data_IF_204249668784
#
_entry.id   IF_204249668784
#
_cell.length_a   1.000
_cell.length_b   1.000
_cell.length_c   1.000
_cell.angle_alpha   90.00
_cell.angle_beta   90.00
_cell.angle_gamma   90.00
#
_symmetry.space_group_name_H-M   'P 1'
#
loop_
_entity.id
_entity.type
_entity.pdbx_description
1 polymer ?
#
# COMPACT_ATOMS: atom_id res chain seq x y z
N UNK A 1 14.60 0.16 -13.39
CA UNK A 1 13.74 0.34 -11.95
C UNK A 1 13.73 -1.55 -11.89
N UNK A 2 14.08 -1.67 -10.55
CA UNK A 2 14.47 -3.32 -10.57
C UNK A 2 13.10 -3.92 -10.10
N UNK A 3 12.89 -4.86 -11.47
CA UNK A 3 11.40 -6.09 -11.91
C UNK A 3 11.10 -6.36 -10.51
N UNK A 4 12.31 -6.63 -9.19
CA UNK A 4 11.32 -7.51 -8.11
C UNK A 4 10.79 -6.67 -7.40
N UNK A 5 10.97 -5.37 -7.18
CA UNK A 5 10.03 -4.67 -6.40
C UNK A 5 8.54 -4.21 -7.32
N UNK A 6 8.59 -4.18 -8.37
CA UNK A 6 7.56 -4.33 -9.21
C UNK A 6 6.55 -5.44 -8.76
N UNK A 7 7.60 -6.87 -8.83
CA UNK A 7 6.47 -7.88 -8.81
C UNK A 7 5.77 -8.11 -7.55
N UNK A 8 6.09 -8.06 -6.58
CA UNK A 8 6.00 -7.82 -5.02
C UNK A 8 4.46 -6.82 -5.15
N UNK A 9 5.01 -6.16 -5.49
CA UNK A 9 3.86 -5.09 -5.20
C UNK A 9 2.20 -5.43 -5.54
N UNK A 10 2.09 -6.38 -6.16
CA UNK A 10 1.11 -6.41 -6.33
C UNK A 10 0.02 -7.91 -5.66
N UNK A 11 1.13 -8.42 -4.96
CA UNK A 11 0.47 -9.42 -3.97
C UNK A 11 0.61 -8.93 -2.62
N UNK A 12 1.34 -7.70 -2.54
CA UNK A 12 0.92 -6.52 -1.62
C UNK A 12 -0.21 -5.82 -1.22
N UNK A 13 -0.59 -5.35 -2.49
CA UNK A 13 -1.81 -4.64 -2.63
C UNK A 13 -2.93 -5.66 -2.64
N UNK A 14 -3.07 -6.28 -2.94
CA UNK A 14 -4.27 -7.06 -3.31
C UNK A 14 -4.50 -7.63 -1.67
N UNK A 15 -3.08 -7.80 -1.13
CA UNK A 15 -3.65 -7.94 0.62
C UNK A 15 -4.09 -6.77 1.14
N UNK A 16 -3.89 -5.46 1.34
CA UNK A 16 -4.22 -4.23 1.55
C UNK A 16 -5.17 -3.99 0.92
N UNK A 17 -5.98 -4.22 -0.03
CA UNK A 17 -7.37 -3.70 -0.67
C UNK A 17 -7.97 -4.75 0.22
N UNK A 18 -7.95 -6.01 -0.12
CA UNK A 18 -9.23 -6.56 1.06
C UNK A 18 -9.60 -7.10 2.23
N UNK A 19 -7.88 -5.66 2.73
CA UNK A 19 -8.26 -6.21 4.64
C UNK A 19 -7.53 -7.38 5.21
N UNK A 20 -6.63 -8.26 4.12
CA UNK A 20 -6.48 -8.80 4.33
C UNK A 20 -5.12 -9.15 4.85
N UNK A 21 -4.38 -7.93 5.37
CA UNK A 21 -2.90 -7.61 5.42
C UNK A 21 -2.50 -8.31 6.67
N UNK A 22 -2.54 -8.88 7.32
CA UNK A 22 -2.60 -10.08 8.59
C UNK A 22 -0.94 -10.92 8.61
N UNK A 23 -0.71 -10.78 9.97
CA UNK A 23 1.01 -11.61 10.03
C UNK A 23 0.53 -13.33 9.55
N UNK A 24 -0.16 -13.75 9.20
CA UNK A 24 -0.59 -15.04 8.73
C UNK A 24 -0.18 -15.06 7.25
N UNK A 25 -0.77 -14.37 6.88
CA UNK A 25 -1.05 -14.21 5.52
C UNK A 25 0.54 -13.56 4.71
N UNK A 26 0.99 -12.57 5.22
CA UNK A 26 2.28 -12.18 5.46
C UNK A 26 3.36 -12.91 5.28
N UNK A 27 3.37 -14.26 6.29
CA UNK A 27 4.09 -15.43 6.15
C UNK A 27 3.96 -16.57 5.25
N UNK A 28 2.61 -16.42 5.00
CA UNK A 28 2.31 -17.15 3.17
C UNK A 28 2.70 -16.55 1.99
N UNK A 29 2.58 -15.11 1.88
CA UNK A 29 3.40 -14.71 0.53
C UNK A 29 4.52 -14.07 0.80
N UNK A 30 5.08 -14.06 1.80
CA UNK A 30 6.78 -13.03 1.79
C UNK A 30 7.76 -14.67 2.37
N UNK A 31 7.33 -15.19 3.54
CA UNK A 31 8.05 -16.26 4.17
C UNK A 31 7.87 -15.79 5.64
N UNK A 32 8.23 -17.15 6.61
CA UNK A 32 7.90 -16.74 8.10
C UNK A 32 8.75 -15.73 8.41
N UNK A 33 10.01 -15.54 7.81
CA UNK A 33 10.88 -14.38 8.39
C UNK A 33 10.45 -12.87 8.01
N UNK A 34 8.90 -12.90 7.42
CA UNK A 34 8.93 -11.18 6.42
C UNK A 34 9.23 -10.44 7.30
N UNK A 35 8.96 -10.34 8.42
CA UNK A 35 8.88 -9.34 9.56
C UNK A 35 10.55 -8.69 9.60
N UNK A 36 11.63 -9.93 9.32
CA UNK A 36 12.75 -9.02 9.48
C UNK A 36 13.40 -8.25 8.39
N UNK A 37 12.41 -8.72 6.88
CA UNK A 37 13.11 -7.73 5.90
C UNK A 37 12.39 -7.02 5.60
N UNK A 38 12.96 -5.37 5.86
CA UNK A 38 12.55 -4.25 5.98
C UNK A 38 12.36 -3.97 4.65
N UNK A 39 12.33 -4.54 3.25
CA UNK A 39 12.03 -3.84 1.98
C UNK A 39 9.83 -4.72 1.87
N UNK A 40 9.93 -5.87 2.33
CA UNK A 40 8.37 -6.05 2.80
C UNK A 40 7.50 -5.01 3.76
N UNK A 41 7.98 -4.47 4.86
CA UNK A 41 7.41 -3.90 5.45
C UNK A 41 7.34 -2.55 4.97
N UNK A 42 8.48 -2.25 4.21
CA UNK A 42 8.13 -0.91 3.43
C UNK A 42 7.06 -0.44 2.59
N UNK A 43 7.28 -1.80 1.85
CA UNK A 43 6.52 -2.14 0.52
C UNK A 43 4.89 -1.73 0.95
N UNK A 44 4.59 -2.89 2.44
CA UNK A 44 3.08 -2.74 3.01
C UNK A 44 2.81 -1.26 3.56
N UNK A 45 3.26 -0.85 4.27
CA UNK A 45 3.58 0.86 4.35
C UNK A 45 2.75 1.62 3.27
N UNK A 46 3.73 1.52 2.37
CA UNK A 46 3.65 2.10 0.87
C UNK A 46 1.96 2.04 0.67
N UNK A 47 2.09 0.77 0.44
CA UNK A 47 0.70 0.09 -0.11
C UNK A 47 -0.24 0.82 0.58
N UNK A 48 -0.36 0.58 2.11
CA UNK A 48 -1.13 1.08 3.34
C UNK A 48 -1.73 2.64 3.61
N UNK A 49 -0.48 3.34 2.73
CA UNK A 49 -0.76 4.94 2.97
C UNK A 49 -1.18 5.10 1.31
N UNK A 50 -0.52 4.38 0.23
CA UNK A 50 -1.36 4.83 -0.73
C UNK A 50 -2.84 4.30 -1.19
N UNK A 51 -2.91 3.70 -0.49
CA UNK A 51 -4.02 3.08 -0.21
C UNK A 51 -5.21 3.73 0.11
N UNK A 52 -4.94 4.47 1.70
CA UNK A 52 -5.81 5.60 2.24
C UNK A 52 -5.96 7.27 1.95
N UNK A 53 -4.68 7.35 1.50
CA UNK A 53 -4.22 8.74 0.72
C UNK A 53 -5.42 8.99 -0.35
N UNK A 54 -5.42 7.75 -0.95
CA UNK A 54 -6.55 7.19 -2.19
C UNK A 54 -6.44 8.72 -3.42
N UNK A 55 -5.46 8.69 -3.74
CA UNK A 55 -4.79 9.76 -4.67
C UNK A 55 -5.60 9.96 -5.45
N UNK A 56 -5.52 10.95 -6.80
CA UNK A 56 -6.47 11.39 -7.56
C UNK A 56 -5.92 10.25 -9.20
N UNK A 57 -7.16 10.20 -9.53
CA UNK A 57 -6.77 8.72 -10.52
C UNK A 57 -5.27 9.03 -11.81
N UNK A 58 -5.95 10.58 -12.06
CA UNK A 58 -4.94 11.44 -12.88
C UNK A 58 -3.37 11.56 -12.22
N UNK A 59 -3.28 11.61 -11.13
CA UNK A 59 -1.58 11.83 -10.85
C UNK A 59 -0.78 10.72 -10.89
N UNK A 60 0.62 10.45 -10.50
CA UNK A 60 1.46 9.34 -10.37
C UNK A 60 1.26 8.47 -9.64
N UNK A 61 0.83 8.98 -8.83
CA UNK A 61 0.55 8.06 -8.08
C UNK A 61 -0.63 7.06 -8.09
N UNK A 62 -1.94 7.31 -8.35
CA UNK A 62 -3.06 6.88 -8.99
C UNK A 62 -2.81 5.91 -10.23
N UNK A 63 -1.69 6.41 -10.99
CA UNK A 63 -1.83 5.36 -12.17
C UNK A 63 -1.05 4.19 -11.27
N UNK A 64 -0.15 4.38 -10.55
CA UNK A 64 0.70 3.47 -9.72
C UNK A 64 -0.69 2.83 -8.99
N UNK A 65 -1.17 3.09 -8.16
CA UNK A 65 -2.06 2.40 -7.51
C UNK A 65 -2.91 1.53 -8.68
N UNK A 66 -3.36 2.27 -9.50
CA UNK A 66 -4.76 1.33 -10.79
C UNK A 66 -3.65 0.20 -11.38
N UNK A 67 -1.93 0.76 -11.92
CA UNK A 67 -1.32 -0.78 -12.08
C UNK A 67 -0.99 -1.61 -10.96
N UNK A 68 -1.13 -1.75 -9.76
CA UNK A 68 -0.82 -2.67 -9.10
C UNK A 68 -1.88 -3.24 -8.58
N UNK A 69 -3.22 -2.76 -9.02
CA UNK A 69 -4.51 -3.15 -8.60
C UNK A 69 -5.29 -3.86 -9.60
N UNK A 70 -4.86 -3.54 -11.10
CA UNK A 70 -4.98 -3.83 -12.08
C UNK A 70 -5.10 -5.84 -12.26
N UNK A 71 -6.95 -6.03 -12.76
CA UNK A 71 -7.06 -7.43 -12.59
C UNK A 71 -7.12 -8.46 -10.94
N UNK A 72 -7.48 -7.39 -10.32
CA UNK A 72 -7.75 -7.65 -9.19
C UNK A 72 -9.89 -7.80 -9.09
N UNK A 73 -10.04 -9.11 -9.06
CA UNK A 73 -11.44 -8.96 -8.86
C UNK A 73 -12.32 -9.19 -7.15
N UNK A 74 -11.17 -9.43 -6.41
CA UNK A 74 -11.83 -9.92 -5.06
C UNK A 74 -12.69 -8.65 -4.33
N UNK A 75 -12.70 -8.81 -3.16
CA UNK A 75 -13.73 -7.80 -2.55
C UNK A 75 -12.66 -6.14 -1.91
N UNK A 76 -13.51 -5.37 -1.98
CA UNK A 76 -12.47 -4.01 -1.68
C UNK A 76 -13.04 -3.23 -0.54
N UNK A 77 -12.09 -4.16 0.58
CA UNK A 77 -12.52 -3.85 2.34
C UNK A 77 -11.38 -4.04 2.97
N UNK A 78 -10.76 -2.78 3.16
CA UNK A 78 -9.07 -1.80 3.22
C UNK A 78 -9.80 -2.16 4.72
N UNK A 79 -9.09 -2.71 5.74
CA UNK A 79 -8.73 -2.32 7.49
C UNK A 79 -8.57 -0.55 7.25
N UNK A 80 -9.61 -0.05 8.39
CA UNK A 80 -9.41 1.11 8.77
C UNK A 80 -7.73 1.69 9.25
N UNK A 81 -7.69 3.13 8.64
CA UNK A 81 -6.30 3.46 9.16
C UNK A 81 -5.90 2.95 10.75
N UNK A 82 -4.81 3.05 11.51
CA UNK A 82 -4.29 3.30 12.48
C UNK A 82 -3.69 4.19 13.36
N UNK A 83 -3.74 5.04 13.70
CA UNK A 83 -2.87 6.04 14.53
C UNK A 83 -1.71 6.83 13.70
N UNK A 84 -0.89 6.05 13.36
CA UNK A 84 0.54 5.98 13.15
C UNK A 84 0.14 6.30 11.84
N UNK A 85 -0.74 6.12 10.61
CA UNK A 85 -1.31 5.46 9.63
C UNK A 85 -1.87 7.12 9.22
N UNK A 86 -3.14 7.20 9.91
CA UNK A 86 -3.56 8.85 10.17
C UNK A 86 -2.79 10.16 10.20
N UNK A 87 -1.45 9.85 11.36
CA UNK A 87 -0.39 10.71 11.55
C UNK A 87 0.10 10.89 9.72
N UNK A 88 0.70 10.28 9.71
CA UNK A 88 1.04 10.02 7.85
C UNK A 88 0.40 10.47 7.09
N UNK A 89 -0.82 9.84 6.99
CA UNK A 89 -1.82 10.81 6.06
C UNK A 89 -2.16 11.92 6.35
N UNK A 90 -2.02 13.07 7.16
CA UNK A 90 -1.96 14.03 7.48
C UNK A 90 -1.09 14.68 7.15
N UNK A 91 0.01 14.28 7.44
CA UNK A 91 1.60 14.83 7.44
C UNK A 91 1.72 15.33 5.47
N UNK A 92 1.12 14.07 4.92
CA UNK A 92 1.25 14.43 3.15
C UNK A 92 -0.04 14.87 3.08
N UNK A 93 -1.31 14.79 3.53
CA UNK A 93 -1.53 16.02 2.88
C UNK A 93 -1.15 17.89 3.66
N UNK A 94 -1.25 18.07 4.29
CA UNK A 94 -0.70 18.94 4.77
C UNK A 94 0.47 19.87 4.04
N UNK A 95 1.23 19.08 3.72
CA UNK A 95 2.63 19.06 2.61
C UNK A 95 2.20 19.25 1.47
N UNK A 96 1.16 18.47 0.40
CA UNK A 96 0.56 18.71 -1.10
C UNK A 96 -0.34 20.22 -0.37
N UNK A 97 -1.41 20.28 0.80
CA UNK A 97 -1.88 22.30 0.93
C UNK A 97 -0.82 22.90 1.18
N UNK A 98 0.52 23.06 1.45
CA UNK A 98 1.79 23.93 1.09
C UNK A 98 2.22 24.29 -0.14
N UNK A 99 2.07 23.26 -1.08
CA UNK A 99 2.74 22.63 -2.17
C UNK A 99 1.70 22.99 -3.06
N UNK A 100 0.76 23.82 -2.61
CA UNK A 100 -0.62 24.19 -4.25
C UNK A 100 -0.42 22.74 -4.96
N UNK A 101 -0.61 21.47 -4.40
CA UNK A 101 -0.60 20.36 -5.04
C UNK A 101 -2.38 19.66 -4.99
#
# INVERSE_FOLDING_TARGET
MSGFKSGMMHPMRRLVVAGEDNPANFALLFGPDWERKEQIRKMHEEARITLLLAPPTASPAGMMAGFWDEGYTGPWRPRPPTREEEAKIQQVRDMARVMGM
#
